data_IF_928171703040
#
_entry.id   IF_928171703040
#
_cell.length_a   1.000
_cell.length_b   1.000
_cell.length_c   1.000
_cell.angle_alpha   90.00
_cell.angle_beta   90.00
_cell.angle_gamma   90.00
#
_symmetry.space_group_name_H-M   'P 1'
#
loop_
_entity.id
_entity.type
_entity.pdbx_description
1 polymer ?
#
# COMPACT_ATOMS: atom_id res chain seq x y z
N UNK A 1 -21.69 12.11 -12.76
CA UNK A 1 -20.36 11.84 -13.58
C UNK A 1 -19.48 12.73 -13.56
N UNK A 2 -19.08 13.10 -12.50
CA UNK A 2 -17.91 13.84 -11.99
C UNK A 2 -16.88 13.48 -11.57
N UNK A 3 -17.01 12.87 -10.30
CA UNK A 3 -16.09 12.21 -9.64
C UNK A 3 -14.87 11.31 -9.96
N UNK A 4 -15.41 10.77 -10.85
CA UNK A 4 -14.02 10.02 -11.94
C UNK A 4 -13.19 10.42 -12.44
N UNK A 5 -13.68 11.98 -12.86
CA UNK A 5 -12.93 12.91 -14.16
C UNK A 5 -11.62 13.46 -13.03
N UNK A 6 -12.06 13.65 -11.98
CA UNK A 6 -10.98 13.99 -11.41
C UNK A 6 -9.63 13.10 -10.76
N UNK A 7 -10.32 11.61 -10.59
CA UNK A 7 -9.51 11.26 -9.58
C UNK A 7 -8.38 10.23 -10.86
N UNK A 8 -8.76 10.64 -12.11
CA UNK A 8 -8.37 10.08 -14.17
C UNK A 8 -7.79 11.19 -14.34
N UNK A 9 -7.54 12.65 -13.83
CA UNK A 9 -7.30 13.61 -14.27
C UNK A 9 -5.52 13.64 -15.14
N UNK A 10 -5.38 13.13 -16.32
CA UNK A 10 -3.88 13.50 -16.90
C UNK A 10 -2.61 14.17 -16.20
N UNK A 11 -3.14 15.35 -15.71
CA UNK A 11 -2.15 16.74 -15.16
C UNK A 11 -2.36 16.37 -13.27
N UNK A 12 -2.63 15.33 -12.96
CA UNK A 12 -2.58 14.65 -11.45
C UNK A 12 -2.22 13.51 -11.02
N UNK A 13 -0.91 13.16 -11.11
CA UNK A 13 -0.17 12.43 -9.52
C UNK A 13 -1.02 10.81 -9.70
N UNK A 14 -1.87 10.32 -10.69
CA UNK A 14 -2.15 8.68 -10.60
C UNK A 14 -1.60 8.24 -11.82
N UNK A 15 -0.39 7.81 -11.65
CA UNK A 15 0.13 6.59 -12.76
C UNK A 15 0.13 5.26 -11.76
N UNK A 16 -0.80 4.00 -12.19
CA UNK A 16 0.35 3.08 -11.68
C UNK A 16 1.11 2.28 -12.63
N UNK A 17 2.25 2.63 -11.57
CA UNK A 17 3.66 2.04 -11.71
C UNK A 17 3.13 0.37 -12.34
N UNK A 18 3.26 0.52 -13.29
CA UNK A 18 3.11 -0.74 -14.20
C UNK A 18 4.96 -1.37 -14.13
N UNK A 19 5.36 -2.52 -13.04
CA UNK A 19 6.68 -2.76 -12.60
C UNK A 19 6.72 -3.81 -12.83
N UNK A 20 5.64 -4.71 -13.16
CA UNK A 20 6.07 -5.91 -13.41
C UNK A 20 5.88 -5.86 -15.19
N UNK A 21 7.30 -5.76 -15.74
CA UNK A 21 7.47 -6.12 -17.23
C UNK A 21 6.60 -7.26 -17.39
N UNK A 22 5.94 -6.97 -18.96
CA UNK A 22 5.20 -8.58 -20.11
C UNK A 22 6.01 -9.31 -19.58
N UNK A 23 5.56 -10.85 -19.82
CA UNK A 23 6.42 -12.19 -19.74
C UNK A 23 7.32 -12.24 -18.71
N UNK A 24 6.75 -11.38 -17.52
CA UNK A 24 8.24 -11.95 -16.36
C UNK A 24 7.09 -12.88 -15.32
N UNK A 25 7.53 -13.70 -14.67
CA UNK A 25 6.89 -14.42 -13.33
C UNK A 25 5.81 -13.60 -12.57
N UNK A 26 6.08 -12.66 -12.10
CA UNK A 26 5.04 -11.68 -11.64
C UNK A 26 4.69 -11.06 -12.36
N UNK A 27 4.53 -10.67 -13.68
CA UNK A 27 3.36 -10.24 -14.21
C UNK A 27 2.63 -11.31 -14.28
N UNK A 28 2.48 -12.94 -15.06
CA UNK A 28 1.80 -13.75 -14.71
C UNK A 28 1.12 -14.19 -13.23
N UNK A 29 2.07 -13.54 -12.24
CA UNK A 29 1.28 -13.97 -10.84
C UNK A 29 0.22 -12.62 -10.91
N UNK A 30 0.76 -11.86 -10.71
CA UNK A 30 -0.34 -9.84 -11.13
C UNK A 30 -1.44 -10.56 -11.70
N UNK A 31 -1.39 -11.17 -12.95
CA UNK A 31 -2.88 -11.93 -13.45
C UNK A 31 -3.32 -13.09 -13.01
N UNK A 32 -2.75 -13.12 -12.77
CA UNK A 32 -3.41 -15.05 -11.96
C UNK A 32 -4.12 -14.46 -10.57
N UNK A 33 -3.79 -13.46 -9.60
CA UNK A 33 -4.23 -13.27 -8.69
C UNK A 33 -5.46 -11.84 -8.69
N UNK A 34 -5.34 -11.34 -9.58
CA UNK A 34 -6.37 -10.31 -10.83
C UNK A 34 -7.61 -11.19 -11.10
N UNK A 35 -7.33 -12.16 -11.92
CA UNK A 35 -8.21 -13.05 -12.39
C UNK A 35 -8.82 -13.66 -10.88
N UNK A 36 -8.29 -14.43 -10.09
CA UNK A 36 -9.22 -15.30 -8.98
C UNK A 36 -10.10 -14.00 -8.09
N UNK A 37 -9.82 -13.13 -8.28
CA UNK A 37 -10.32 -12.03 -7.75
C UNK A 37 -11.96 -11.33 -8.52
N UNK A 38 -11.75 -11.37 -9.78
CA UNK A 38 -13.04 -10.90 -10.91
C UNK A 38 -13.83 -11.94 -10.66
N UNK A 39 -13.54 -13.15 -10.45
CA UNK A 39 -14.10 -14.61 -10.76
C UNK A 39 -15.67 -14.92 -10.11
N UNK A 40 -15.85 -14.32 -8.70
CA UNK A 40 -16.56 -14.22 -7.53
C UNK A 40 -16.36 -15.79 -6.88
N UNK A 41 -15.25 -15.97 -7.13
CA UNK A 41 -15.07 -17.28 -6.56
C UNK A 41 -15.85 -16.92 -4.52
N UNK A 42 -16.26 -17.67 -4.16
CA UNK A 42 -16.21 -17.19 -2.56
C UNK A 42 -15.59 -17.77 -1.56
N UNK A 43 -14.02 -17.86 -2.03
CA UNK A 43 -13.04 -18.32 -1.15
C UNK A 43 -11.45 -17.18 -1.06
N UNK A 44 -11.54 -16.04 -0.75
CA UNK A 44 -10.96 -14.78 -0.69
C UNK A 44 -9.51 -16.00 0.00
N UNK A 45 -10.25 -16.77 1.26
CA UNK A 45 -8.76 -17.59 1.93
C UNK A 45 -7.94 -18.21 0.78
N UNK A 46 -8.66 -18.79 0.22
CA UNK A 46 -8.35 -19.77 -1.53
C UNK A 46 -7.26 -18.48 -2.35
N UNK A 47 -7.37 -17.59 -2.17
CA UNK A 47 -6.98 -16.46 -3.50
C UNK A 47 -6.05 -15.94 -2.40
N UNK A 48 -5.71 -16.01 -1.34
CA UNK A 48 -4.36 -15.54 -0.47
C UNK A 48 -3.69 -16.34 0.01
N UNK A 49 -3.44 -17.66 -1.07
CA UNK A 49 -2.50 -18.58 -0.58
C UNK A 49 -1.82 -18.13 -1.78
N UNK A 50 -0.23 -18.66 -1.52
CA UNK A 50 0.87 -18.21 -2.80
C UNK A 50 0.56 -19.57 -3.25
N UNK A 51 0.50 -19.34 -4.65
CA UNK A 51 0.35 -21.44 -5.22
C UNK A 51 2.06 -21.90 -5.50
N UNK A 52 1.47 -23.00 -5.49
CA UNK A 52 2.39 -24.15 -5.01
C UNK A 52 3.95 -23.73 -5.87
N UNK A 53 3.21 -23.38 -7.24
CA UNK A 53 4.70 -23.59 -8.70
C UNK A 53 5.21 -22.03 -8.89
N UNK A 54 4.94 -21.09 -7.23
CA UNK A 54 5.29 -19.91 -7.14
C UNK A 54 6.59 -19.57 -5.85
N UNK A 55 7.37 -18.56 -6.44
CA UNK A 55 8.47 -18.59 -5.06
C UNK A 55 7.32 -17.33 -4.54
N UNK A 56 7.59 -17.83 -2.73
CA UNK A 56 7.07 -16.78 -2.10
C UNK A 56 7.26 -15.07 -1.86
N UNK A 57 8.51 -15.21 -1.99
CA UNK A 57 8.72 -13.73 -2.18
C UNK A 57 8.51 -12.94 -3.37
N UNK A 58 8.29 -13.24 -4.71
CA UNK A 58 8.00 -12.72 -5.71
C UNK A 58 6.13 -12.51 -5.39
N UNK A 59 5.34 -13.42 -4.90
CA UNK A 59 3.96 -13.66 -4.41
C UNK A 59 3.68 -12.29 -3.27
N UNK A 60 4.76 -12.22 -2.56
CA UNK A 60 4.82 -11.36 -1.74
C UNK A 60 4.61 -9.79 -2.08
N UNK A 61 5.37 -9.74 -3.53
CA UNK A 61 6.52 -8.53 -3.88
C UNK A 61 4.89 -8.10 -5.08
N UNK A 62 4.12 -9.05 -5.34
CA UNK A 62 3.12 -8.75 -6.64
C UNK A 62 2.16 -7.79 -5.34
N UNK A 63 1.53 -9.21 -4.55
CA UNK A 63 0.55 -8.34 -3.11
C UNK A 63 1.09 -6.98 -2.52
N UNK A 64 2.11 -6.73 -2.20
CA UNK A 64 2.70 -5.11 -1.46
C UNK A 64 2.44 -4.08 -2.93
N UNK A 65 2.93 -4.23 -3.90
CA UNK A 65 2.22 -3.35 -5.14
C UNK A 65 0.79 -2.72 -5.34
N UNK A 66 0.20 -4.56 -5.36
CA UNK A 66 -1.15 -3.91 -5.52
C UNK A 66 -2.02 -3.78 -4.66
N UNK A 67 -1.92 -3.79 -3.52
CA UNK A 67 -2.55 -3.36 -2.00
C UNK A 67 -1.99 -1.73 -1.70
N UNK A 68 -0.76 -1.33 -2.08
CA UNK A 68 -0.03 0.31 -2.40
C UNK A 68 -1.16 0.24 -3.07
N UNK A 69 -1.55 0.18 -4.61
CA UNK A 69 -1.87 0.67 -5.07
C UNK A 69 -3.12 1.15 -4.99
N UNK A 70 -3.93 -0.31 -4.70
CA UNK A 70 -5.32 0.02 -4.35
C UNK A 70 -5.41 1.44 -2.95
N UNK A 71 -4.90 1.20 -1.96
CA UNK A 71 -4.58 2.17 -0.66
C UNK A 71 -4.66 3.29 -1.10
N UNK A 72 -3.67 3.19 -1.93
CA UNK A 72 -3.47 4.95 -2.06
C UNK A 72 -4.61 5.72 -2.85
N UNK A 73 -5.21 4.78 -3.90
CA UNK A 73 -6.32 5.19 -4.48
C UNK A 73 -7.54 5.62 -3.69
N UNK A 74 -7.58 4.75 -2.71
CA UNK A 74 -9.02 5.08 -1.58
C UNK A 74 -8.05 5.99 -0.63
N UNK A 75 -6.93 6.35 -0.44
CA UNK A 75 -6.80 7.28 0.24
C UNK A 75 -7.08 8.53 -0.74
N UNK A 76 -6.92 8.75 -1.72
CA UNK A 76 -6.72 9.57 -2.35
C UNK A 76 -7.94 10.05 -3.13
N UNK A 77 -9.66 9.59 -2.59
CA UNK A 77 -10.73 9.54 -2.53
C UNK A 77 -11.16 10.54 -1.65
N UNK A 78 -10.65 10.28 -0.42
CA UNK A 78 -11.12 11.15 0.98
C UNK A 78 -9.81 12.02 1.45
N UNK A 79 -9.40 12.70 0.93
CA UNK A 79 -7.75 13.00 0.61
C UNK A 79 -8.48 14.58 1.00
N UNK A 80 -9.17 14.77 0.54
CA UNK A 80 -9.54 16.58 0.33
C UNK A 80 -10.61 16.49 1.76
N UNK A 81 -11.12 15.59 2.11
CA UNK A 81 -11.64 15.76 3.13
C UNK A 81 -10.99 15.12 4.72
N UNK A 82 -10.16 14.38 4.35
CA UNK A 82 -8.65 14.13 5.38
C UNK A 82 -7.72 15.15 6.00
N UNK A 83 -8.55 16.05 6.98
CA UNK A 83 -8.23 17.75 7.02
C UNK A 83 -8.42 17.74 8.11
N UNK A 84 -7.40 18.67 9.05
CA UNK A 84 -7.22 18.80 10.35
C UNK A 84 -8.55 19.76 11.09
N UNK A 85 -8.53 20.99 9.71
CA UNK A 85 -9.67 21.95 10.03
C UNK A 85 -11.38 21.01 9.71
N UNK A 86 -11.52 20.27 8.61
CA UNK A 86 -12.60 19.59 8.63
C UNK A 86 -13.07 18.66 10.05
N UNK A 87 -12.20 18.25 10.04
CA UNK A 87 -12.57 16.39 10.65
C UNK A 87 -11.05 16.77 11.75
N UNK A 88 -11.39 17.01 13.38
CA UNK A 88 -10.81 17.38 14.86
C UNK A 88 -10.17 16.12 14.49
N UNK A 89 -10.85 15.21 14.47
CA UNK A 89 -10.26 13.49 14.92
C UNK A 89 -8.67 13.35 13.67
N UNK A 90 -8.48 14.10 12.39
CA UNK A 90 -7.53 14.10 11.94
C UNK A 90 -6.25 14.89 12.48
N UNK A 91 -6.32 15.99 13.75
CA UNK A 91 -4.82 16.07 14.12
C UNK A 91 -3.87 15.18 14.37
N UNK A 92 -4.76 13.74 15.06
CA UNK A 92 -3.39 12.46 14.90
C UNK A 92 -4.04 11.34 13.83
N UNK A 93 -3.03 10.52 14.05
CA UNK A 93 -3.32 8.93 13.06
C UNK A 93 -3.99 8.69 14.14
N UNK A 94 -5.05 7.90 13.99
CA UNK A 94 -6.01 6.84 14.60
C UNK A 94 -6.88 6.26 14.17
N UNK A 95 -7.55 5.07 14.76
CA UNK A 95 -8.86 4.29 14.56
C UNK A 95 -9.36 4.12 15.92
N UNK A 96 -10.51 5.42 15.75
CA UNK A 96 -11.25 5.42 16.75
C UNK A 96 -10.54 6.49 18.00
N UNK A 97 -11.22 6.31 19.26
CA UNK A 97 -10.74 6.62 20.44
C UNK A 97 -9.80 6.20 21.20
N UNK A 98 -9.49 4.72 21.16
CA UNK A 98 -8.40 4.24 21.76
C UNK A 98 -7.26 3.56 20.82
N UNK A 99 -7.23 4.02 19.44
CA UNK A 99 -5.85 3.38 18.89
C UNK A 99 -5.34 4.94 18.45
N UNK A 100 -4.15 5.24 18.80
CA UNK A 100 -3.48 6.24 17.66
C UNK A 100 -1.95 5.84 17.93
N UNK A 101 -1.57 5.86 16.32
CA UNK A 101 -0.55 5.51 15.43
C UNK A 101 0.54 6.46 15.39
N UNK A 102 1.39 6.55 15.92
CA UNK A 102 3.04 7.38 16.21
C UNK A 102 3.86 6.72 14.93
N UNK A 103 4.07 7.87 14.30
CA UNK A 103 5.29 7.78 13.35
C UNK A 103 6.45 7.75 13.55
N UNK A 104 7.87 6.77 13.49
CA UNK A 104 8.86 6.79 13.49
C UNK A 104 9.63 6.27 12.21
N UNK A 105 10.56 7.48 11.86
CA UNK A 105 11.54 6.56 10.81
C UNK A 105 13.08 7.18 11.07
N UNK A 106 13.92 6.44 11.02
CA UNK A 106 15.25 6.32 11.54
C UNK A 106 15.96 7.80 11.26
N UNK A 107 15.57 8.81 10.29
CA UNK A 107 15.81 9.87 9.32
C UNK A 107 15.45 10.87 10.29
N UNK A 108 14.02 11.59 10.45
CA UNK A 108 13.89 12.59 10.45
C UNK A 108 13.18 12.45 12.19
N UNK A 109 12.40 11.19 12.21
CA UNK A 109 11.45 10.89 12.90
C UNK A 109 12.28 9.59 14.02
N UNK A 110 12.97 10.78 14.39
CA UNK A 110 13.93 9.11 15.30
C UNK A 110 13.39 8.75 16.44
N UNK A 111 12.20 9.48 16.79
CA UNK A 111 11.46 8.83 18.12
C UNK A 111 10.10 8.75 17.57
N UNK A 112 9.04 7.97 18.42
CA UNK A 112 7.61 7.39 18.42
C UNK A 112 7.15 8.90 18.26
N UNK A 113 6.70 9.82 17.64
CA UNK A 113 6.11 11.04 17.32
C UNK A 113 4.74 10.89 16.76
N UNK A 114 3.49 12.24 17.38
CA UNK A 114 2.32 11.92 16.85
C UNK A 114 2.26 12.73 16.03
N UNK A 115 1.87 12.55 14.87
CA UNK A 115 1.53 13.85 13.22
C UNK A 115 0.36 13.29 13.03
N UNK A 116 -0.26 14.30 12.16
CA UNK A 116 -2.02 14.35 12.06
C UNK A 116 -2.44 12.88 10.95
N UNK A 117 -3.51 12.42 10.54
CA UNK A 117 -3.58 11.50 9.96
C UNK A 117 -3.23 11.83 8.32
N UNK A 118 -3.35 13.19 8.01
CA UNK A 118 -2.55 13.53 6.38
C UNK A 118 -1.18 13.49 6.43
N UNK A 119 -0.68 13.77 7.19
CA UNK A 119 0.96 13.88 7.32
C UNK A 119 1.65 12.02 7.33
N UNK A 120 0.59 11.22 8.63
CA UNK A 120 1.04 9.70 8.92
C UNK A 120 0.76 9.49 7.70
N UNK A 121 0.04 9.56 6.44
CA UNK A 121 -0.20 8.98 5.27
C UNK A 121 0.57 9.25 4.43
N UNK A 122 0.73 10.73 4.22
CA UNK A 122 1.73 10.92 3.29
C UNK A 122 3.11 10.24 3.33
N UNK A 123 3.88 10.35 4.58
CA UNK A 123 5.05 9.71 5.00
C UNK A 123 4.75 8.59 4.84
N UNK A 124 3.85 7.73 4.83
CA UNK A 124 3.40 6.26 4.98
C UNK A 124 3.74 5.73 2.91
N UNK A 125 3.22 6.41 1.95
CA UNK A 125 3.26 6.19 0.71
C UNK A 125 4.49 6.48 0.46
N UNK A 126 4.78 8.01 0.37
CA UNK A 126 5.90 8.07 0.13
C UNK A 126 7.41 7.00 0.82
N UNK A 127 7.56 6.93 1.85
CA UNK A 127 8.30 5.57 2.42
C UNK A 127 7.99 4.04 1.62
N UNK A 128 6.89 3.84 1.57
CA UNK A 128 6.51 2.48 0.73
C UNK A 128 6.72 2.53 -0.75
N UNK A 129 6.93 3.78 -1.34
CA UNK A 129 7.05 4.41 -2.58
C UNK A 129 8.73 4.39 -2.93
N UNK A 130 9.75 4.57 -2.11
CA UNK A 130 11.00 4.57 -1.80
C UNK A 130 11.15 3.10 -1.65
N UNK A 131 10.72 2.38 -0.87
CA UNK A 131 11.00 0.47 -1.26
C UNK A 131 10.98 0.01 -2.19
N UNK A 132 9.63 0.30 -2.93
CA UNK A 132 9.36 -0.51 -3.86
C UNK A 132 9.97 -0.20 -4.97
N UNK A 133 10.31 1.55 -5.24
CA UNK A 133 11.27 1.35 -6.36
C UNK A 133 12.86 1.12 -6.18
N UNK A 134 13.50 0.43 -5.20
CA UNK A 134 14.87 0.38 -5.04
C UNK A 134 15.14 -1.00 -5.09
N UNK A 135 15.75 -1.52 -6.40
CA UNK A 135 15.61 -2.84 -7.05
C UNK A 135 17.01 -3.61 -6.12
N UNK A 136 17.21 -2.85 -4.69
CA UNK A 136 17.96 -3.89 -4.34
C UNK A 136 17.14 -4.52 -3.08
N UNK A 137 15.82 -3.86 -3.15
CA UNK A 137 14.87 -4.55 -2.17
C UNK A 137 13.82 -5.54 -3.22
N UNK A 138 13.49 -3.85 -3.97
CA UNK A 138 12.16 -5.10 -5.13
C UNK A 138 12.99 -5.10 -6.21
N UNK A 139 13.74 -6.08 -6.57
CA UNK A 139 14.48 -6.39 -7.91
C UNK A 139 13.84 -6.90 -8.87
N UNK A 140 13.70 -6.00 -10.19
CA UNK A 140 12.78 -6.03 -11.25
C UNK A 140 13.54 -7.49 -12.18
N UNK A 141 14.88 -7.77 -12.25
CA UNK A 141 15.47 -8.98 -12.94
C UNK A 141 15.26 -10.04 -12.08
N UNK A 142 14.67 -10.84 -12.64
CA UNK A 142 14.24 -12.51 -11.79
C UNK A 142 15.51 -13.40 -11.42
N UNK A 143 16.87 -12.65 -11.84
CA UNK A 143 17.89 -13.57 -11.84
C UNK A 143 18.58 -13.39 -10.64
N UNK A 144 18.39 -11.89 -10.25
CA UNK A 144 18.41 -10.74 -8.56
C UNK A 144 17.78 -11.71 -7.52
N UNK A 145 18.37 -12.17 -6.40
CA UNK A 145 17.42 -12.50 -5.34
C UNK A 145 17.26 -11.41 -4.79
N UNK A 146 15.16 -11.55 -3.68
CA UNK A 146 15.51 -10.50 -2.79
C UNK A 146 16.01 -10.49 -1.47
N UNK A 147 16.17 -9.78 -0.89
CA UNK A 147 17.45 -9.19 0.68
C UNK A 147 16.76 -10.82 1.42
N UNK A 148 17.75 -11.45 2.04
CA UNK A 148 17.55 -12.38 2.90
C UNK A 148 16.50 -12.18 4.12
N UNK A 149 16.41 -10.34 4.36
CA UNK A 149 15.61 -10.23 5.30
C UNK A 149 14.14 -9.45 4.98
N UNK A 150 13.61 -9.85 3.37
CA UNK A 150 13.42 -9.13 2.66
C UNK A 150 11.60 -8.64 3.61
N UNK A 151 10.88 -10.19 3.81
CA UNK A 151 9.89 -10.30 4.39
C UNK A 151 9.58 -9.50 5.37
N UNK A 152 10.89 -9.89 6.48
CA UNK A 152 10.98 -9.19 7.93
C UNK A 152 11.29 -7.89 8.14
N UNK A 153 11.96 -6.95 6.97
CA UNK A 153 12.43 -5.52 7.10
C UNK A 153 11.37 -4.56 6.10
N UNK A 154 11.05 -5.49 5.48
CA UNK A 154 10.47 -4.61 3.91
C UNK A 154 8.63 -5.49 4.08
N UNK A 155 8.32 -6.10 3.96
CA UNK A 155 6.83 -6.68 3.31
C UNK A 155 5.98 -6.46 5.12
N UNK A 156 6.40 -7.25 6.25
CA UNK A 156 5.60 -7.11 7.04
C UNK A 156 5.83 -5.61 7.70
N UNK A 157 6.45 -4.59 7.73
CA UNK A 157 6.06 -3.07 7.88
C UNK A 157 5.23 -2.41 7.23
N UNK A 158 5.64 -2.43 5.82
CA UNK A 158 4.89 -2.01 4.34
C UNK A 158 3.27 -2.31 4.89
N UNK A 159 3.08 -3.86 4.81
CA UNK A 159 1.31 -4.17 5.43
C UNK A 159 1.47 -3.21 6.88
N UNK A 160 1.81 -3.76 7.90
CA UNK A 160 1.58 -2.80 9.14
C UNK A 160 0.77 -1.42 8.73
N UNK A 161 1.53 -0.94 8.22
CA UNK A 161 1.18 0.65 8.18
C UNK A 161 0.25 0.50 6.47
N UNK A 162 0.04 0.10 5.84
CA UNK A 162 -1.01 -0.05 5.05
C UNK A 162 -2.56 -0.38 5.45
N UNK A 163 -2.24 -1.11 6.52
CA UNK A 163 -3.30 -1.29 7.50
C UNK A 163 -4.16 -0.35 8.41
N UNK A 164 -3.30 0.39 8.98
CA UNK A 164 -2.99 1.47 9.97
C UNK A 164 -4.06 2.33 8.79
N UNK A 165 -3.95 2.98 7.57
CA UNK A 165 -4.38 3.91 6.90
C UNK A 165 -5.71 3.64 6.42
N UNK A 166 -5.82 2.01 6.14
CA UNK A 166 -7.55 1.64 5.99
C UNK A 166 -8.20 1.51 6.76
N UNK A 167 -7.30 1.18 8.37
CA UNK A 167 -8.18 0.91 9.41
C UNK A 167 -8.45 2.70 9.92
N UNK A 168 -8.05 3.78 9.96
CA UNK A 168 -7.95 5.16 9.40
C UNK A 168 -9.63 5.71 8.76
N UNK A 169 -8.88 5.54 7.50
CA UNK A 169 -10.23 5.61 6.16
C UNK A 169 -11.40 5.18 6.77
N UNK A 170 -11.70 3.85 7.19
CA UNK A 170 -12.73 2.90 7.72
C UNK A 170 -13.69 3.43 8.80
N UNK A 171 -12.84 3.76 9.91
CA UNK A 171 -13.36 4.32 11.22
C UNK A 171 -13.38 5.83 11.22
N UNK A 172 -12.73 6.77 10.81
CA UNK A 172 -12.96 8.08 10.74
C UNK A 172 -13.91 8.71 9.94
N UNK A 173 -13.96 8.05 8.82
CA UNK A 173 -14.56 8.73 7.45
C UNK A 173 -15.27 8.15 6.56
N UNK A 174 -15.83 7.11 7.41
CA UNK A 174 -17.35 5.57 7.00
C UNK A 174 -17.92 5.44 8.15
#
# INVERSE_FOLDING_TARGET
MGLLSNILDKNKTFRPKKKFSPDTRRYSLHKHCSTSLGTGQDNLSGACKCPEDSHLNDWLAVNVIDFYNKINLLYGSIRDDCNELINPNDKRMGAGPHFEYLWMDKKKYKVATTVSAPMYASLTMDWIEEIINDENIFPIDEEKPFPKSFKKNYVKPVWKKLFRIMAHIMIEHF
#
